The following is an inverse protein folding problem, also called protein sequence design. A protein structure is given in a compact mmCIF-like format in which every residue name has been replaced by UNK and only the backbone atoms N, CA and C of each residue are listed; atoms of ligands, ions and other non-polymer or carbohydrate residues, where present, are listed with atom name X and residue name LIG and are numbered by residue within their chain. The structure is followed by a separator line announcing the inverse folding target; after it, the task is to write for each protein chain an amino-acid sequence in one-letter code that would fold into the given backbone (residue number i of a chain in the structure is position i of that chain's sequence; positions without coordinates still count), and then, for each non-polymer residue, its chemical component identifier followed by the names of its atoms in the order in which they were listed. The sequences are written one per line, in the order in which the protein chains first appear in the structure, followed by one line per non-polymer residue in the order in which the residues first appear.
data_IF_074610799155
#
_entry.id   IF_074610799155
#
_cell.length_a   1.000
_cell.length_b   1.000
_cell.length_c   1.000
_cell.angle_alpha   90.00
_cell.angle_beta   90.00
_cell.angle_gamma   90.00
#
_symmetry.space_group_name_H-M   'P 1'
#
loop_
_entity.id
_entity.type
_entity.pdbx_description
1 polymer ?
#
# COMPACT_ATOMS: atom_id res chain seq x y z
N UNK A 1 -61.19 -36.38 -6.67
CA UNK A 1 -61.15 -35.08 -7.58
C UNK A 1 -61.31 -34.22 -7.11
N UNK A 2 -59.63 -33.64 -6.94
CA UNK A 2 -59.89 -32.07 -6.07
C UNK A 2 -58.46 -31.80 -6.90
N UNK A 3 -58.57 -30.36 -7.92
CA UNK A 3 -57.39 -30.02 -8.58
C UNK A 3 -56.89 -28.76 -7.28
N UNK A 4 -55.91 -29.43 -7.33
CA UNK A 4 -54.82 -28.23 -6.78
C UNK A 4 -53.85 -27.60 -7.86
N UNK A 5 -54.94 -26.50 -7.79
CA UNK A 5 -53.72 -25.38 -8.54
C UNK A 5 -52.43 -24.86 -8.16
N UNK A 6 -51.47 -25.09 -8.53
CA UNK A 6 -50.10 -24.99 -8.44
C UNK A 6 -50.24 -23.49 -9.38
N UNK A 7 -50.23 -22.38 -7.58
CA UNK A 7 -50.16 -21.21 -7.90
C UNK A 7 -48.62 -20.90 -7.70
N UNK A 8 -48.12 -20.82 -8.66
CA UNK A 8 -46.64 -19.92 -9.17
C UNK A 8 -47.20 -18.55 -8.79
N UNK A 9 -45.97 -18.57 -7.70
CA UNK A 9 -46.00 -17.24 -7.08
C UNK A 9 -44.70 -16.46 -8.11
N UNK A 10 -45.29 -15.60 -8.78
CA UNK A 10 -44.75 -14.84 -10.06
C UNK A 10 -44.50 -13.41 -9.57
N UNK A 11 -44.23 -13.22 -8.60
CA UNK A 11 -43.95 -11.65 -7.77
C UNK A 11 -42.33 -11.57 -7.53
N UNK A 12 -41.71 -12.60 -7.76
CA UNK A 12 -40.06 -11.89 -7.14
C UNK A 12 -39.57 -11.32 -8.28
N UNK A 13 -39.99 -9.53 -8.11
CA UNK A 13 -39.79 -8.41 -8.34
C UNK A 13 -38.02 -8.68 -7.66
N UNK A 14 -37.32 -8.46 -9.12
CA UNK A 14 -36.01 -8.68 -8.61
C UNK A 14 -35.66 -7.34 -7.57
N UNK A 15 -34.53 -7.29 -6.83
CA UNK A 15 -34.69 -5.91 -5.86
C UNK A 15 -33.70 -5.25 -6.24
N UNK A 16 -33.90 -4.20 -7.24
CA UNK A 16 -33.32 -2.88 -8.23
C UNK A 16 -32.35 -2.45 -7.16
N UNK A 17 -32.38 -2.81 -5.85
CA UNK A 17 -31.35 -2.26 -4.92
C UNK A 17 -30.97 -2.80 -4.41
N UNK A 18 -29.91 -4.21 -4.84
CA UNK A 18 -28.60 -4.38 -5.03
C UNK A 18 -27.63 -3.81 -5.10
N UNK A 19 -27.28 -2.69 -4.21
CA UNK A 19 -26.36 -1.97 -4.03
C UNK A 19 -24.65 -2.61 -4.98
N UNK A 20 -24.29 -2.34 -6.24
CA UNK A 20 -23.31 -2.91 -7.05
C UNK A 20 -22.13 -3.00 -6.00
N UNK A 21 -21.03 -4.54 -5.98
CA UNK A 21 -20.46 -4.35 -5.50
C UNK A 21 -19.55 -3.17 -5.81
N UNK A 22 -19.05 -2.43 -4.94
CA UNK A 22 -18.13 -0.92 -5.65
C UNK A 22 -16.60 -1.62 -6.26
N UNK A 23 -16.24 -1.06 -7.48
CA UNK A 23 -15.36 -1.49 -8.10
C UNK A 23 -14.24 -2.13 -7.59
N UNK A 24 -13.40 -3.05 -8.20
CA UNK A 24 -12.45 -3.83 -7.56
C UNK A 24 -11.09 -2.76 -7.17
N UNK A 25 -10.89 -1.55 -8.24
CA UNK A 25 -10.05 -0.28 -8.05
C UNK A 25 -10.12 0.01 -6.75
N UNK A 26 -11.24 0.16 -6.11
CA UNK A 26 -11.67 0.73 -4.78
C UNK A 26 -10.96 -0.13 -3.86
N UNK A 27 -10.87 -1.42 -3.89
CA UNK A 27 -10.50 -1.88 -2.76
C UNK A 27 -8.89 -1.90 -2.84
N UNK A 28 -8.23 -1.98 -3.82
CA UNK A 28 -6.74 -1.67 -4.09
C UNK A 28 -5.93 -0.11 -3.69
N UNK A 29 -6.63 0.59 -3.87
CA UNK A 29 -6.71 2.09 -3.83
C UNK A 29 -5.57 2.38 -2.38
N UNK A 30 -6.33 1.56 -1.00
CA UNK A 30 -5.36 1.88 0.13
C UNK A 30 -3.68 1.00 -0.39
N UNK A 31 -3.78 0.09 -0.77
CA UNK A 31 -2.70 -0.56 -0.57
C UNK A 31 -1.75 -0.38 -1.78
N UNK A 32 -1.96 0.54 -2.89
CA UNK A 32 -1.45 1.40 -4.11
C UNK A 32 -0.87 2.58 -3.19
N UNK A 33 -1.58 3.24 -2.45
CA UNK A 33 -1.53 4.07 -2.10
C UNK A 33 -0.16 4.10 -0.66
N UNK A 34 -0.32 3.13 -0.10
CA UNK A 34 0.68 2.56 0.94
C UNK A 34 1.88 1.84 0.39
N UNK A 35 2.18 1.44 -0.58
CA UNK A 35 3.08 1.32 -1.39
C UNK A 35 4.03 2.08 -1.96
N UNK A 36 3.23 3.07 -2.43
CA UNK A 36 3.75 4.39 -3.40
C UNK A 36 4.36 5.52 -2.03
N UNK A 37 3.61 5.50 -0.86
CA UNK A 37 3.64 6.29 0.59
C UNK A 37 5.86 4.94 1.00
N UNK A 38 5.29 4.06 0.92
CA UNK A 38 6.48 3.14 1.09
C UNK A 38 7.52 3.28 0.64
N UNK A 39 7.76 3.62 -1.11
CA UNK A 39 8.98 3.64 -2.03
C UNK A 39 8.96 5.22 -1.47
N UNK A 40 8.54 5.64 -1.64
CA UNK A 40 8.56 7.43 -1.27
C UNK A 40 9.73 7.94 -0.36
N UNK A 41 8.77 7.45 1.15
CA UNK A 41 9.43 7.27 2.34
C UNK A 41 10.84 6.41 2.20
N UNK A 42 10.82 5.37 1.27
CA UNK A 42 12.86 4.95 1.65
C UNK A 42 13.59 5.59 0.41
N UNK A 43 13.08 6.01 -0.94
CA UNK A 43 13.88 6.70 -1.64
C UNK A 43 14.16 8.40 -0.85
N UNK A 44 13.20 8.95 -0.26
CA UNK A 44 13.86 10.37 0.63
C UNK A 44 14.68 9.87 2.05
N UNK A 45 14.37 8.50 2.98
CA UNK A 45 15.86 7.53 3.35
C UNK A 45 17.09 7.93 2.59
N UNK A 46 17.00 7.19 1.41
CA UNK A 46 18.42 7.32 0.75
C UNK A 46 18.83 8.35 0.39
N UNK A 47 18.03 9.46 -0.45
CA UNK A 47 18.54 10.93 -1.12
C UNK A 47 18.76 12.02 0.15
N UNK A 48 18.16 12.01 1.11
CA UNK A 48 18.35 13.38 2.42
C UNK A 48 19.70 13.14 2.69
N UNK A 49 19.97 14.46 2.94
CA UNK A 49 21.57 14.48 3.70
C UNK A 49 21.74 14.20 5.15
N UNK A 50 20.28 13.81 5.58
CA UNK A 50 19.91 13.78 6.93
C UNK A 50 18.38 13.06 7.39
N UNK A 51 17.73 12.10 8.17
CA UNK A 51 16.53 12.02 8.39
C UNK A 51 15.72 12.98 8.82
N UNK A 52 14.95 13.35 8.80
CA UNK A 52 13.98 14.40 9.27
C UNK A 52 13.07 13.49 10.01
N UNK A 53 12.71 14.24 11.19
CA UNK A 53 11.82 13.53 12.15
C UNK A 53 10.44 13.98 12.03
N UNK A 54 10.16 14.76 11.87
CA UNK A 54 9.02 15.60 11.05
C UNK A 54 8.62 14.86 9.98
N UNK A 55 9.17 14.32 8.42
CA UNK A 55 8.69 13.88 7.65
C UNK A 55 8.28 12.55 8.54
N UNK A 56 8.92 11.33 9.23
CA UNK A 56 8.25 10.12 9.73
C UNK A 56 7.49 10.36 10.32
N UNK A 57 7.03 11.63 11.27
CA UNK A 57 5.63 12.05 12.21
C UNK A 57 4.54 12.04 11.63
N UNK A 58 4.84 12.89 10.04
CA UNK A 58 3.59 12.64 8.91
C UNK A 58 3.37 11.28 8.28
N UNK A 59 4.76 10.62 8.38
CA UNK A 59 4.21 9.16 7.39
C UNK A 59 3.41 8.53 7.89
N UNK A 60 3.70 8.03 9.65
CA UNK A 60 3.29 7.12 10.52
C UNK A 60 1.65 7.34 10.55
N UNK A 61 0.97 8.40 11.02
CA UNK A 61 -0.03 8.71 10.90
C UNK A 61 -0.64 8.47 9.64
N UNK A 62 -0.34 8.73 8.50
CA UNK A 62 -0.91 8.33 7.13
C UNK A 62 -0.83 6.74 6.62
N UNK A 63 0.13 6.33 7.24
CA UNK A 63 0.27 4.43 7.33
C UNK A 63 -1.02 4.06 8.15
N UNK A 64 -1.30 4.29 9.53
CA UNK A 64 -2.31 4.44 10.42
C UNK A 64 -3.56 4.76 9.53
N UNK A 65 -3.92 5.92 9.33
CA UNK A 65 -5.29 5.86 8.31
C UNK A 65 -5.57 4.96 7.32
N UNK A 66 -4.12 4.49 6.59
CA UNK A 66 -4.61 3.73 5.40
C UNK A 66 -5.14 2.14 5.77
N UNK A 67 -4.38 1.84 7.24
CA UNK A 67 -4.57 0.64 7.85
C UNK A 67 -5.87 0.35 8.09
N UNK A 68 -6.46 1.56 8.55
CA UNK A 68 -7.89 1.65 8.89
C UNK A 68 -9.03 1.83 7.99
N UNK A 69 -8.41 2.27 7.12
CA UNK A 69 -9.22 2.21 5.66
C UNK A 69 -9.28 1.33 5.14
N UNK A 70 -8.44 0.29 5.18
CA UNK A 70 -7.72 -1.06 4.29
C UNK A 70 -9.04 -2.13 5.51
N UNK A 71 -9.08 -2.13 6.53
CA UNK A 71 -9.71 -2.62 7.95
C UNK A 71 -11.46 -2.29 8.10
N UNK A 72 -11.69 -1.18 7.51
CA UNK A 72 -12.96 -0.94 7.84
C UNK A 72 -14.10 -1.51 7.33
N UNK A 73 -13.66 -2.03 6.09
CA UNK A 73 -14.83 -2.66 5.44
C UNK A 73 -15.46 -4.03 6.43
N UNK A 74 -14.51 -4.32 6.82
CA UNK A 74 -14.29 -5.85 7.64
C UNK A 74 -14.81 -5.85 8.74
N UNK A 75 -14.74 -4.50 9.73
CA UNK A 75 -15.47 -4.19 10.84
C UNK A 75 -16.66 -3.72 10.52
N UNK A 76 -17.92 -4.96 10.41
CA UNK A 76 -19.13 -4.03 10.70
C UNK A 76 -20.04 -4.21 11.51
N UNK A 77 -19.43 -3.97 13.13
CA UNK A 77 -20.32 -2.96 13.64
C UNK A 77 -19.19 -2.20 13.86
N UNK A 78 -20.34 -1.12 15.27
CA UNK A 78 -19.96 0.14 15.64
C UNK A 78 -18.96 -0.14 16.54
N UNK A 79 -19.15 -1.01 17.60
CA UNK A 79 -17.54 -1.99 18.39
C UNK A 79 -16.02 -2.21 17.67
N UNK A 80 -16.81 -2.90 16.67
CA UNK A 80 -15.53 -3.46 15.87
C UNK A 80 -14.61 -2.59 15.31
N UNK A 81 -15.36 -1.43 14.99
CA UNK A 81 -14.67 -0.05 14.18
C UNK A 81 -14.19 0.63 14.81
N UNK A 82 -14.72 1.34 16.56
CA UNK A 82 -13.73 1.61 17.65
C UNK A 82 -12.66 0.54 18.23
N UNK A 83 -13.05 -0.48 18.24
CA UNK A 83 -11.59 -1.49 18.51
C UNK A 83 -10.56 -1.15 17.46
N UNK A 84 -11.04 -1.30 15.99
CA UNK A 84 -9.77 -0.85 15.04
C UNK A 84 -9.31 0.03 15.01
N UNK A 85 -9.95 1.53 15.34
CA UNK A 85 -9.45 2.80 15.01
C UNK A 85 -8.80 2.96 16.45
N UNK A 86 -9.23 2.27 17.73
CA UNK A 86 -8.26 2.01 18.89
C UNK A 86 -6.80 1.88 18.92
N UNK A 87 -6.89 0.45 18.31
CA UNK A 87 -5.64 -0.37 18.58
C UNK A 87 -4.59 0.23 17.59
N UNK A 88 -5.40 0.68 16.61
CA UNK A 88 -4.38 1.40 15.04
C UNK A 88 -3.37 2.46 15.46
N UNK A 89 -4.65 3.68 17.15
CA UNK A 89 -3.86 4.82 17.35
C UNK A 89 -2.67 4.18 18.14
N UNK A 90 -3.02 3.21 19.05
CA UNK A 90 -2.03 2.71 19.82
C UNK A 90 -0.79 2.35 19.42
N UNK A 91 -1.24 1.03 18.26
CA UNK A 91 -0.11 0.64 17.52
C UNK A 91 0.66 1.75 16.93
N UNK A 92 0.28 2.72 16.26
CA UNK A 92 1.34 3.65 15.53
C UNK A 92 1.97 4.69 16.57
N UNK A 93 1.10 4.94 17.49
CA UNK A 93 1.47 5.83 18.73
C UNK A 93 2.70 4.95 19.35
N UNK A 94 2.75 4.16 19.67
CA UNK A 94 4.13 3.41 19.22
C UNK A 94 5.57 3.05 18.96
N UNK A 95 5.05 2.69 17.63
CA UNK A 95 6.00 3.49 16.58
C UNK A 95 6.71 4.64 16.78
N UNK A 96 5.85 6.02 16.67
CA UNK A 96 5.94 7.19 17.05
C UNK A 96 6.85 7.47 17.63
N UNK A 97 6.26 6.77 18.70
CA UNK A 97 7.32 6.63 19.82
C UNK A 97 8.80 5.86 20.36
N UNK A 98 8.96 4.84 19.71
CA UNK A 98 10.25 4.47 19.06
C UNK A 98 10.65 5.15 18.31
N UNK A 99 10.64 6.00 17.16
CA UNK A 99 11.08 6.84 16.16
C UNK A 99 11.68 7.86 16.89
N UNK A 100 10.79 8.48 17.90
CA UNK A 100 11.08 9.78 18.58
C UNK A 100 12.54 9.41 19.99
N UNK A 101 12.68 7.83 20.06
CA UNK A 101 13.61 7.66 21.14
C UNK A 101 15.18 7.32 20.18
N UNK A 102 14.79 6.67 18.93
CA UNK A 102 15.91 7.02 17.80
C UNK A 102 16.13 8.13 17.57
N UNK A 103 15.51 9.31 17.46
CA UNK A 103 16.15 11.08 17.04
C UNK A 103 16.76 11.48 18.43
N UNK A 104 16.90 10.51 19.33
CA UNK A 104 17.27 11.63 20.99
C UNK A 104 19.00 11.68 20.33
N UNK A 105 19.43 12.93 20.73
CA UNK A 105 20.56 13.53 20.68
C UNK A 105 21.96 12.10 20.98
N UNK A 106 22.03 11.37 22.22
CA UNK A 106 22.58 10.68 22.37
C UNK A 106 22.38 8.99 21.18
N UNK A 107 21.44 9.19 21.37
CA UNK A 107 21.24 7.70 20.36
C UNK A 107 21.19 8.16 18.91
N UNK A 108 21.33 8.73 18.30
CA UNK A 108 21.86 9.38 17.19
C UNK A 108 22.81 10.02 17.12
N UNK A 109 24.09 9.92 17.89
CA UNK A 109 25.57 10.15 17.65
C UNK A 109 26.26 8.62 17.82
N UNK A 110 25.22 7.64 18.61
CA UNK A 110 25.83 6.25 18.85
C UNK A 110 25.68 5.50 17.43
N UNK A 111 24.84 6.06 16.57
CA UNK A 111 24.76 5.51 15.27
C UNK A 111 25.19 6.22 14.12
N UNK A 112 26.13 5.41 13.28
CA UNK A 112 26.76 6.24 11.93
C UNK A 112 24.61 6.39 10.96
N UNK A 113 24.95 7.47 9.98
CA UNK A 113 23.69 7.94 9.03
C UNK A 113 23.50 6.46 8.93
N UNK A 114 23.88 5.95 8.22
CA UNK A 114 23.21 4.74 7.48
C UNK A 114 22.28 3.48 8.39
N UNK A 115 23.69 3.22 9.44
CA UNK A 115 22.88 2.64 10.12
C UNK A 115 21.27 3.07 11.08
N UNK A 116 21.30 4.79 10.87
CA UNK A 116 20.22 5.21 11.59
C UNK A 116 19.09 5.56 10.67
N UNK A 117 19.46 5.20 9.14
CA UNK A 117 18.49 5.62 7.94
C UNK A 117 17.81 3.61 7.85
N UNK A 118 18.78 3.25 7.92
CA UNK A 118 18.41 1.91 7.65
C UNK A 118 17.33 1.43 9.01
N UNK A 119 17.37 1.27 10.43
CA UNK A 119 17.06 1.20 11.45
C UNK A 119 15.84 1.93 11.28
N UNK A 120 15.52 2.99 11.09
CA UNK A 120 14.12 4.36 10.68
C UNK A 120 13.16 3.09 9.70
N UNK A 121 13.52 3.02 8.53
CA UNK A 121 13.10 2.16 7.45
C UNK A 121 12.41 0.52 8.35
N UNK A 122 13.85 -0.23 9.16
CA UNK A 122 13.11 -1.46 9.50
C UNK A 122 11.94 -1.34 10.58
N UNK A 123 12.29 -0.02 11.52
CA UNK A 123 10.95 0.36 12.61
C UNK A 123 9.85 0.49 11.93
N UNK A 124 9.78 1.29 10.50
CA UNK A 124 8.42 1.59 9.81
C UNK A 124 8.20 -0.15 9.28
N UNK A 125 8.97 -0.74 8.66
CA UNK A 125 8.55 -2.13 7.88
C UNK A 125 7.71 -2.70 9.22
N UNK A 126 8.08 -3.52 10.31
CA UNK A 126 8.29 -3.87 12.00
C UNK A 126 6.69 -3.32 11.58
N UNK A 127 6.15 -2.23 12.21
CA UNK A 127 5.20 -1.43 11.94
C UNK A 127 4.26 -1.72 11.31
N UNK A 128 4.14 -1.29 9.99
CA UNK A 128 3.27 -2.20 9.06
C UNK A 128 3.09 -3.18 9.07
N UNK A 129 4.40 -4.47 9.22
CA UNK A 129 3.49 -5.90 9.23
C UNK A 129 3.02 -6.62 10.74
N UNK A 130 2.90 -6.05 11.59
CA UNK A 130 2.12 -5.96 13.02
C UNK A 130 0.92 -5.26 12.50
N UNK A 131 0.52 -4.37 12.19
CA UNK A 131 -0.59 -3.52 11.45
C UNK A 131 -1.67 -4.24 10.57
N UNK A 132 -0.32 -4.94 9.47
CA UNK A 132 -1.28 -6.04 8.80
C UNK A 132 -1.75 -7.20 9.31
N UNK A 133 -1.01 -7.81 10.08
CA UNK A 133 -1.47 -8.94 11.54
C UNK A 133 -2.76 -8.45 11.71
N UNK A 134 -2.62 -7.55 12.64
CA UNK A 134 -3.85 -6.63 13.26
C UNK A 134 -5.33 -6.76 12.62
N UNK A 135 -5.05 -6.14 11.17
CA UNK A 135 -5.75 -6.05 10.46
C UNK A 135 -5.93 -7.32 9.21
N UNK A 136 -5.88 -8.30 9.66
CA UNK A 136 -5.79 -9.66 8.94
C UNK A 136 -5.93 -9.55 7.51
N UNK A 137 -4.56 -9.01 7.04
CA UNK A 137 -4.52 -8.08 5.67
C UNK A 137 -3.65 -8.62 4.98
N UNK A 138 -3.25 -10.11 4.26
CA UNK A 138 -1.60 -10.22 4.28
C UNK A 138 -1.14 -9.35 3.29
N UNK A 139 -2.10 -8.64 2.39
CA UNK A 139 -1.19 -7.15 1.39
C UNK A 139 -0.65 -6.50 2.20
N UNK A 140 -1.14 -5.90 3.17
CA UNK A 140 -0.22 -4.86 4.22
C UNK A 140 0.97 -5.62 4.84
N UNK A 141 1.12 -6.93 4.91
CA UNK A 141 2.47 -7.87 5.17
C UNK A 141 2.96 -8.12 4.18
N UNK A 142 2.26 -7.92 2.78
CA UNK A 142 3.43 -7.81 1.77
C UNK A 142 4.38 -6.20 1.54
N UNK A 143 3.49 -5.89 1.55
CA UNK A 143 3.74 -3.79 1.56
C UNK A 143 4.84 -3.81 2.54
N UNK A 144 4.93 -4.65 3.72
CA UNK A 144 6.28 -4.73 4.53
C UNK A 144 7.29 -5.31 4.68
N UNK A 145 6.50 -6.36 3.99
CA UNK A 145 8.40 -7.24 3.84
C UNK A 145 8.96 -6.68 2.53
N UNK A 146 8.11 -5.96 1.80
CA UNK A 146 8.99 -5.18 0.55
C UNK A 146 9.89 -3.96 0.93
N UNK A 147 8.97 -3.48 1.96
CA UNK A 147 10.00 -2.29 2.79
C UNK A 147 10.86 -2.63 3.31
N UNK A 148 11.27 -4.25 4.65
CA UNK A 148 11.82 -5.24 5.11
C UNK A 148 13.36 -4.98 3.76
N UNK A 149 12.67 -5.74 2.56
CA UNK A 149 13.43 -6.03 2.12
C UNK A 149 14.47 -5.13 1.18
N UNK A 150 14.07 -3.45 0.99
CA UNK A 150 14.45 -2.60 0.95
C UNK A 150 16.04 -2.41 1.78
N UNK A 151 15.89 -2.68 3.45
CA UNK A 151 16.95 -2.43 3.98
C UNK A 151 17.96 -3.33 3.47
N UNK A 152 18.45 -4.31 3.49
CA UNK A 152 19.65 -4.98 2.55
C UNK A 152 19.58 -4.37 1.55
N UNK A 153 18.98 -3.98 0.52
CA UNK A 153 19.13 -3.70 -0.80
C UNK A 153 19.91 -2.24 -0.56
N UNK A 154 19.36 -1.27 -0.19
CA UNK A 154 19.78 0.04 0.38
C UNK A 154 21.45 -0.18 0.68
N UNK A 155 21.49 -1.66 1.65
CA UNK A 155 22.95 -1.09 2.04
C UNK A 155 23.98 -2.21 0.95
N UNK A 156 23.69 -2.56 -0.25
CA UNK A 156 24.29 -3.28 -0.59
C UNK A 156 23.93 -2.07 -2.34
N UNK A 157 23.14 -1.00 -2.16
CA UNK A 157 22.77 -0.19 -3.48
C UNK A 157 24.02 0.86 -3.25
N UNK A 158 24.36 1.33 -2.04
CA UNK A 158 25.53 2.01 -1.78
C UNK A 158 26.70 1.73 -2.56
N UNK A 159 26.79 0.93 -2.81
CA UNK A 159 27.94 0.55 -3.98
C UNK A 159 27.70 0.37 -5.36
N UNK A 160 26.26 0.38 -5.98
CA UNK A 160 26.13 0.01 -6.74
C UNK A 160 24.91 1.03 -7.65
N UNK A 161 24.24 2.26 -6.91
CA UNK A 161 23.92 3.03 -6.98
C UNK A 161 23.51 3.60 -8.69
N UNK A 162 24.52 3.74 -9.24
CA UNK A 162 24.82 3.83 -10.86
C UNK A 162 24.35 2.77 -11.31
N UNK A 163 24.56 1.32 -11.96
CA UNK A 163 23.98 0.31 -12.07
C UNK A 163 22.15 0.81 -12.48
N UNK A 164 21.80 0.38 -10.80
CA UNK A 164 20.31 0.30 -10.54
C UNK A 164 19.61 1.57 -11.23
N UNK A 165 19.66 2.82 -11.04
CA UNK A 165 18.86 4.02 -11.48
C UNK A 165 19.23 3.90 -13.41
N UNK A 166 20.53 3.41 -14.09
CA UNK A 166 20.47 3.02 -14.91
C UNK A 166 19.32 1.60 -15.49
N UNK A 167 19.72 0.76 -14.76
CA UNK A 167 18.63 -0.48 -14.95
C UNK A 167 17.01 0.01 -14.87
N UNK A 168 16.78 0.65 -13.75
CA UNK A 168 15.49 1.25 -13.38
C UNK A 168 14.88 2.36 -14.55
N UNK A 169 15.77 3.08 -15.46
CA UNK A 169 15.31 3.94 -16.41
C UNK A 169 15.05 2.63 -17.46
N UNK A 170 16.17 1.65 -17.81
CA UNK A 170 15.50 0.86 -18.87
C UNK A 170 14.26 -0.29 -18.53
N UNK A 171 14.04 -0.38 -17.56
CA UNK A 171 12.84 -1.19 -17.31
C UNK A 171 11.40 -0.23 -16.99
N UNK A 172 11.76 1.29 -17.00
CA UNK A 172 10.66 1.66 -17.17
C UNK A 172 10.66 2.02 -18.78
N UNK A 173 11.58 2.62 -19.54
CA UNK A 173 11.70 3.15 -21.04
C UNK A 173 10.88 1.28 -21.92
N UNK A 174 11.27 0.51 -21.35
CA UNK A 174 11.06 -0.89 -21.84
C UNK A 174 9.31 -1.01 -21.74
N UNK A 175 9.30 -0.72 -20.73
CA UNK A 175 7.74 -0.96 -20.40
C UNK A 175 6.80 0.15 -21.33
N UNK A 176 7.22 1.52 -21.26
CA UNK A 176 6.39 2.56 -21.91
C UNK A 176 6.51 2.05 -23.21
N UNK A 177 7.76 1.81 -23.80
CA UNK A 177 8.06 0.82 -25.35
C UNK A 177 7.28 -0.42 -25.65
N UNK A 178 6.94 -1.12 -24.97
CA UNK A 178 6.30 -2.80 -25.32
C UNK A 178 4.31 -1.93 -24.92
N UNK A 179 4.02 -0.90 -24.26
CA UNK A 179 2.77 -0.28 -23.74
C UNK A 179 2.42 0.16 -25.17
N UNK A 180 3.35 1.36 -25.74
CA UNK A 180 3.13 1.85 -27.30
C UNK A 180 3.25 1.18 -28.22
N UNK A 181 4.01 0.42 -28.59
CA UNK A 181 3.84 -1.01 -29.27
C UNK A 181 2.41 -1.69 -29.45
N UNK A 182 2.17 -1.81 -28.20
CA UNK A 182 0.81 -2.87 -28.56
C UNK A 182 -0.29 -1.88 -28.95
N UNK A 183 -0.37 -0.25 -27.92
CA UNK A 183 -1.17 0.44 -28.89
C UNK A 183 -1.36 0.89 -30.20
N UNK A 184 -0.57 0.73 -31.10
CA UNK A 184 0.14 1.03 -32.12
C UNK A 184 -0.06 0.12 -32.66
N UNK A 185 -0.25 -1.70 -32.56
CA UNK A 185 -0.64 -2.73 -33.03
C UNK A 185 -2.23 -3.02 -32.77
N UNK A 186 -2.56 -2.22 -31.95
CA UNK A 186 -4.31 -2.04 -31.51
C UNK A 186 -4.65 -1.20 -32.82
N UNK A 187 -4.15 0.14 -33.07
CA UNK A 187 -4.74 0.89 -34.13
C UNK A 187 -4.58 0.51 -35.12
N UNK A 188 -3.61 -0.50 -35.81
CA UNK A 188 -3.46 -0.87 -36.92
C UNK A 188 -4.65 -2.11 -37.51
N UNK A 189 -4.46 -2.67 -36.64
CA UNK A 189 -5.81 -3.72 -36.37
C UNK A 189 -7.19 -3.71 -36.62
N UNK A 190 -7.78 -2.03 -36.32
CA UNK A 190 -8.47 -1.70 -36.66
C UNK A 190 -9.49 -1.62 -38.10
N UNK A 191 -10.08 -2.67 -38.81
CA UNK A 191 -10.88 -2.66 -40.32
C UNK A 191 -10.97 -1.13 -40.34
N UNK A 192 -11.05 -0.90 -41.51
CA UNK A 192 -11.88 -0.18 -42.73
C UNK A 192 -13.09 -0.36 -42.27
N UNK A 193 -13.91 -0.23 -41.59
CA UNK A 193 -15.37 -0.70 -41.88
C UNK A 193 -15.91 1.07 -42.07
N UNK A 194 -15.83 1.62 -43.57
CA UNK A 194 -16.50 2.29 -44.27
C UNK A 194 -16.01 2.39 -45.44
N UNK A 195 -16.86 1.47 -46.05
CA UNK A 195 -17.57 2.19 -47.09
C UNK A 195 -18.13 0.49 -48.05
N UNK A 196 -19.76 0.71 -47.50
CA UNK A 196 -20.26 0.09 -48.44
C UNK A 196 -21.83 0.64 -48.15
#
# INVERSE_FOLDING_TARGET
MSDGAFEADETAVPDADAKQPPPLWMEELPFISMLVLALAGAAYASLSPGPSLTFWQILAPLFAVFCIAAGWRRAKSKSARWRLVWTQALHWGAILLAMRLLFLPRVEQMLDRDAFRLAIIAVMSLGTFLAGVHAASWRLCLVAVLMAAAVPMIAFLQQAMLAIVVAGVIAVGAFVAVIWYRWRRAAQAAPNQTMA
#
